data_IF_317947379038
#
_entry.id   IF_317947379038
#
_cell.length_a   1.000
_cell.length_b   1.000
_cell.length_c   1.000
_cell.angle_alpha   90.00
_cell.angle_beta   90.00
_cell.angle_gamma   90.00
#
_symmetry.space_group_name_H-M   'P 1'
#
loop_
_entity.id
_entity.type
_entity.pdbx_description
1 polymer ?
#
# COMPACT_ATOMS: atom_id res chain seq x y z
N UNK A 1 -6.65 -11.20 -5.58
CA UNK A 1 -5.30 -10.94 -5.14
C UNK A 1 -4.63 -12.20 -5.96
N UNK A 2 -3.62 -11.90 -6.57
CA UNK A 2 -2.37 -12.87 -6.80
C UNK A 2 -1.45 -13.64 -5.38
N UNK A 3 -1.51 -15.07 -5.14
CA UNK A 3 -0.79 -15.38 -3.91
C UNK A 3 0.82 -14.84 -4.14
N UNK A 4 1.08 -14.60 -5.43
CA UNK A 4 2.50 -13.95 -5.46
C UNK A 4 2.98 -12.48 -5.15
N UNK A 5 1.59 -12.07 -4.82
CA UNK A 5 1.26 -10.53 -4.59
C UNK A 5 1.55 -10.57 -3.00
N UNK A 6 0.95 -11.11 -2.35
CA UNK A 6 1.23 -11.19 -0.68
C UNK A 6 2.61 -11.07 -0.22
N UNK A 7 3.05 -12.26 -1.03
CA UNK A 7 4.50 -12.60 -1.10
C UNK A 7 5.77 -11.18 -0.72
N UNK A 8 5.12 -10.38 -1.71
CA UNK A 8 5.94 -8.97 -1.61
C UNK A 8 6.05 -8.05 -0.37
N UNK A 9 4.26 -8.28 0.22
CA UNK A 9 3.58 -7.49 1.15
C UNK A 9 4.59 -7.72 2.44
N UNK A 10 5.43 -7.64 3.02
CA UNK A 10 5.66 -8.06 4.75
C UNK A 10 6.59 -6.67 5.47
N UNK A 11 6.89 -6.91 6.09
CA UNK A 11 7.16 -5.79 7.18
C UNK A 11 8.83 -5.60 7.30
N UNK A 12 9.35 -4.91 6.71
CA UNK A 12 10.71 -4.54 6.60
C UNK A 12 10.67 -4.34 5.22
N UNK A 13 10.22 -4.62 4.09
CA UNK A 13 10.17 -4.50 2.88
C UNK A 13 10.39 -3.31 2.17
N UNK A 14 11.72 -2.97 1.30
CA UNK A 14 11.89 -1.65 0.62
C UNK A 14 11.00 -0.94 -0.24
N UNK A 15 9.97 -0.03 -0.68
CA UNK A 15 9.12 0.52 -1.78
C UNK A 15 9.66 1.67 -1.90
N UNK A 16 9.24 2.06 -3.78
CA UNK A 16 9.33 2.84 -4.08
C UNK A 16 7.52 3.68 -3.91
N UNK A 17 8.12 4.35 -3.26
CA UNK A 17 6.73 5.72 -3.42
C UNK A 17 6.49 6.83 -4.55
N UNK A 18 5.73 6.66 -5.43
CA UNK A 18 6.12 7.70 -6.63
C UNK A 18 4.48 8.99 -6.54
N UNK A 19 4.79 10.37 -6.00
CA UNK A 19 3.83 11.00 -6.01
C UNK A 19 3.02 11.50 -7.57
N UNK A 20 2.43 12.39 -7.40
CA UNK A 20 1.14 13.08 -8.58
C UNK A 20 2.45 13.49 -9.43
N UNK A 21 2.97 14.26 -9.26
CA UNK A 21 3.96 14.76 -9.73
C UNK A 21 5.36 14.01 -10.34
N UNK A 22 5.07 12.45 -10.19
CA UNK A 22 6.75 12.05 -10.66
C UNK A 22 7.50 11.79 -9.71
N UNK A 23 7.57 12.76 -8.39
CA UNK A 23 8.30 12.68 -7.83
C UNK A 23 8.40 11.26 -7.10
N UNK A 24 9.98 10.57 -6.64
CA UNK A 24 10.06 9.54 -5.69
C UNK A 24 10.57 9.11 -4.51
N UNK A 25 10.33 8.60 -3.62
CA UNK A 25 10.77 8.54 -2.88
C UNK A 25 10.58 7.30 -2.37
N UNK A 26 11.67 6.93 -0.87
CA UNK A 26 12.04 5.04 -0.44
C UNK A 26 11.25 5.43 0.64
N UNK A 27 10.65 3.91 1.01
CA UNK A 27 9.93 4.25 1.62
C UNK A 27 10.23 2.42 2.43
N UNK A 28 9.76 2.07 3.76
CA UNK A 28 9.33 0.38 3.86
C UNK A 28 8.39 -0.27 4.61
N UNK A 29 7.79 -0.90 4.81
CA UNK A 29 6.18 -1.64 5.29
C UNK A 29 6.64 -1.67 6.62
N UNK A 30 6.07 -1.05 7.40
CA UNK A 30 6.24 -1.11 9.04
C UNK A 30 5.22 -1.72 9.86
N UNK A 31 4.29 -2.01 9.38
CA UNK A 31 3.02 -2.81 10.23
C UNK A 31 3.18 -4.24 9.58
N UNK A 32 2.53 -5.24 10.20
CA UNK A 32 2.24 -6.88 9.51
C UNK A 32 1.16 -6.61 8.61
N UNK A 33 1.25 -6.88 7.61
CA UNK A 33 -0.01 -6.90 6.39
C UNK A 33 -1.41 -7.77 6.99
N UNK A 34 -2.13 -6.75 7.74
CA UNK A 34 -3.36 -6.73 8.51
C UNK A 34 -4.50 -6.98 7.11
N UNK A 35 -5.29 -7.92 6.80
CA UNK A 35 -6.58 -7.78 6.10
C UNK A 35 -7.70 -6.94 6.85
N UNK A 36 -7.85 -6.44 6.61
CA UNK A 36 -8.75 -5.17 6.61
C UNK A 36 -10.13 -6.11 6.83
N UNK A 37 -10.52 -6.18 7.84
CA UNK A 37 -11.52 -7.30 8.40
C UNK A 37 -12.92 -6.06 8.03
N UNK A 38 -13.74 -6.77 7.47
CA UNK A 38 -15.25 -6.67 7.22
C UNK A 38 -15.44 -5.04 6.95
N UNK A 39 -16.12 -4.60 5.56
CA UNK A 39 -17.36 -3.78 6.10
C UNK A 39 -18.16 -3.81 6.68
N UNK A 40 -18.44 -2.84 7.20
CA UNK A 40 -20.13 -2.87 8.09
C UNK A 40 -21.08 -3.44 7.82
N UNK A 41 -21.89 -4.11 8.57
CA UNK A 41 -23.31 -4.98 7.69
C UNK A 41 -24.34 -4.28 7.41
N UNK A 42 -23.91 -2.88 8.17
CA UNK A 42 -25.36 -2.32 7.18
C UNK A 42 -25.20 -1.68 5.89
N UNK A 43 -23.99 -2.50 5.50
CA UNK A 43 -23.63 -1.53 3.81
C UNK A 43 -23.30 -2.62 3.15
N UNK A 44 -24.25 -3.82 3.41
CA UNK A 44 -24.26 -4.95 2.79
C UNK A 44 -25.31 -4.65 1.56
N UNK A 45 -24.80 -4.67 0.25
CA UNK A 45 -25.64 -4.93 -0.72
C UNK A 45 -25.59 -6.69 -0.99
N UNK A 46 -26.19 -6.92 -0.83
CA UNK A 46 -26.49 -8.68 -1.63
C UNK A 46 -25.51 -9.23 -2.15
N UNK A 47 -25.81 -8.01 -3.51
CA UNK A 47 -24.78 -8.41 -5.08
C UNK A 47 -23.50 -7.81 -4.63
N UNK A 48 -22.62 -7.18 -3.51
CA UNK A 48 -21.34 -6.81 -3.49
C UNK A 48 -20.19 -7.88 -3.09
N UNK A 49 -19.09 -7.78 -4.11
CA UNK A 49 -18.41 -9.08 -3.73
C UNK A 49 -17.99 -8.52 -2.58
N UNK A 50 -17.48 -9.38 -1.90
CA UNK A 50 -16.89 -9.49 -0.36
C UNK A 50 -15.18 -9.40 -1.17
N UNK A 51 -14.50 -7.99 -1.33
CA UNK A 51 -13.13 -7.96 -1.63
C UNK A 51 -12.56 -7.97 -0.75
N UNK A 52 -11.64 -8.83 -0.60
CA UNK A 52 -10.35 -8.54 0.42
C UNK A 52 -9.71 -7.92 0.12
N UNK A 53 -10.10 -7.36 0.97
CA UNK A 53 -8.69 -5.57 1.35
C UNK A 53 -7.51 -5.82 2.13
N UNK A 54 -6.63 -5.64 1.65
CA UNK A 54 -5.41 -5.54 2.78
C UNK A 54 -4.77 -4.48 2.97
N UNK A 55 -4.14 -4.12 3.80
CA UNK A 55 -3.76 -2.65 4.51
C UNK A 55 -2.34 -2.88 5.17
N UNK A 56 -1.59 -1.59 4.96
CA UNK A 56 -0.13 -1.74 5.91
C UNK A 56 0.08 0.15 5.84
N UNK A 57 0.96 0.13 6.75
CA UNK A 57 1.70 0.71 6.74
C UNK A 57 3.07 1.21 5.90
N UNK A 58 3.41 2.35 5.63
CA UNK A 58 4.72 2.34 4.82
C UNK A 58 5.42 4.04 5.19
N UNK A 59 6.17 3.60 6.21
CA UNK A 59 7.07 4.38 6.59
C UNK A 59 8.56 5.07 5.40
N UNK A 60 7.96 6.58 5.15
CA UNK A 60 9.32 7.15 4.24
C UNK A 60 10.90 6.98 5.05
N UNK A 61 11.73 6.48 4.00
CA UNK A 61 13.28 6.94 4.71
C UNK A 61 13.29 8.44 5.15
N UNK A 62 13.42 9.24 3.63
CA UNK A 62 13.24 10.96 4.05
C UNK A 62 12.28 11.30 4.98
N UNK A 63 11.98 12.58 5.48
CA UNK A 63 11.04 13.54 5.59
C UNK A 63 10.45 13.60 4.37
N UNK A 64 9.29 13.45 4.07
CA UNK A 64 7.92 13.31 2.95
C UNK A 64 8.39 15.18 2.90
N UNK A 65 8.38 15.69 1.39
CA UNK A 65 8.40 17.28 1.03
C UNK A 65 7.06 17.53 1.60
N UNK A 66 7.21 19.13 1.83
CA UNK A 66 6.02 20.03 2.59
C UNK A 66 4.61 19.33 2.09
N UNK A 67 5.27 19.28 0.53
CA UNK A 67 4.06 20.12 -0.25
C UNK A 67 3.07 18.55 -0.48
N UNK A 68 3.56 17.69 -0.39
CA UNK A 68 3.07 15.86 0.22
C UNK A 68 2.36 15.96 1.25
N UNK A 69 2.36 17.07 2.42
CA UNK A 69 2.06 16.38 3.76
C UNK A 69 0.61 16.60 3.79
N UNK A 70 -0.16 16.05 2.49
CA UNK A 70 -1.66 16.35 2.90
C UNK A 70 -2.19 15.35 2.89
N UNK A 71 -2.92 14.64 3.85
CA UNK A 71 -3.65 13.26 4.36
C UNK A 71 -4.59 13.02 2.63
N UNK A 72 -4.49 11.91 2.65
CA UNK A 72 -5.75 11.36 1.19
C UNK A 72 -4.76 11.64 -0.15
N UNK A 73 -3.42 11.92 -0.33
CA UNK A 73 -3.13 12.38 -1.31
C UNK A 73 -2.57 11.03 -1.95
N UNK A 74 -3.01 10.48 -3.20
CA UNK A 74 -2.85 9.37 -4.22
C UNK A 74 -1.64 9.19 -4.13
N UNK A 75 -0.87 8.30 -4.37
CA UNK A 75 0.77 7.77 -4.47
C UNK A 75 0.55 6.47 -5.17
N UNK A 76 1.33 6.15 -5.93
CA UNK A 76 1.96 4.27 -6.69
C UNK A 76 2.95 3.98 -5.77
N UNK A 77 2.56 2.95 -5.42
CA UNK A 77 3.18 1.95 -4.58
C UNK A 77 4.45 1.39 -5.69
N UNK A 78 5.24 1.31 -6.21
CA UNK A 78 6.13 -0.20 -6.56
C UNK A 78 6.75 -0.84 -5.81
N UNK A 79 6.65 -1.86 -5.65
CA UNK A 79 7.71 -3.20 -5.09
C UNK A 79 8.87 -3.39 -6.18
N UNK A 80 10.13 -3.33 -5.57
CA UNK A 80 11.39 -3.92 -6.50
C UNK A 80 11.24 -5.29 -5.98
N UNK A 81 10.57 -5.48 -7.36
CA UNK A 81 10.84 -7.23 -7.67
C UNK A 81 12.44 -7.70 -8.31
N UNK A 82 12.83 -9.08 -7.98
CA UNK A 82 13.93 -9.41 -8.40
C UNK A 82 13.89 -10.23 -9.78
N UNK A 83 12.55 -10.23 -10.43
CA UNK A 83 12.35 -10.58 -11.23
C UNK A 83 12.21 -9.20 -12.33
N UNK A 84 13.70 -9.02 -12.68
CA UNK A 84 13.79 -8.43 -13.96
C UNK A 84 13.19 -9.24 -15.39
N UNK A 85 12.18 -9.78 -15.94
CA UNK A 85 12.45 -10.00 -17.46
C UNK A 85 11.64 -9.22 -17.82
#
# INVERSE_FOLDING_TARGET
>A
MPKWFLRLIHKGREVSIEFPNGDTEKGYITSEPGYAEMTPMNEINPLATRQNKLVVTIKTINKIPEQYQIHGIPVKIRFKSWYNY
#
